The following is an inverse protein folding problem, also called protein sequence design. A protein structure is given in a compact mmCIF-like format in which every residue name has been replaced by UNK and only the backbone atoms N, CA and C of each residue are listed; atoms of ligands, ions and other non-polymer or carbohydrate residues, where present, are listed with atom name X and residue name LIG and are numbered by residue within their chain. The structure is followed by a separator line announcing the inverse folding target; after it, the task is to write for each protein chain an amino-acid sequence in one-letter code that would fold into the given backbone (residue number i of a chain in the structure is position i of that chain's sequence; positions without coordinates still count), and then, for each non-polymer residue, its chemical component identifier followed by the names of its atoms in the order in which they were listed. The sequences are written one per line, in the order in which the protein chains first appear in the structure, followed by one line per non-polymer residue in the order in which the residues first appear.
data_IF_094707910319
#
_entry.id   IF_094707910319
#
_cell.length_a   1.000
_cell.length_b   1.000
_cell.length_c   1.000
_cell.angle_alpha   90.00
_cell.angle_beta   90.00
_cell.angle_gamma   90.00
#
_symmetry.space_group_name_H-M   'P 1'
#
loop_
_entity.id
_entity.type
_entity.pdbx_description
1 polymer ?
#
# COMPACT_ATOMS: atom_id res chain seq x y z
N UNK A 1 13.36 19.51 9.44
CA UNK A 1 12.88 18.58 9.78
C UNK A 1 11.14 18.66 10.32
N UNK A 2 10.46 17.73 10.33
CA UNK A 2 9.14 18.13 10.18
C UNK A 2 8.70 18.16 11.86
N UNK A 3 8.37 19.41 12.59
CA UNK A 3 8.00 19.16 13.76
C UNK A 3 6.45 18.97 13.81
N UNK A 4 5.67 18.10 14.64
CA UNK A 4 4.39 17.77 15.18
C UNK A 4 3.43 19.49 15.00
N UNK A 5 4.04 20.73 15.76
CA UNK A 5 3.30 22.07 15.41
C UNK A 5 3.59 22.30 13.57
N UNK A 6 3.95 21.92 12.79
CA UNK A 6 4.36 22.54 12.13
C UNK A 6 3.32 21.60 10.66
N UNK A 7 3.34 20.24 10.87
CA UNK A 7 2.44 19.72 9.96
C UNK A 7 1.24 19.66 10.47
N UNK A 8 0.83 20.05 11.57
CA UNK A 8 -0.89 20.76 12.38
C UNK A 8 -0.86 21.70 11.74
N UNK A 9 -0.28 22.79 11.93
CA UNK A 9 -0.54 24.12 11.19
C UNK A 9 -0.64 24.04 9.87
N UNK A 10 0.37 22.99 9.22
CA UNK A 10 0.25 22.56 7.72
C UNK A 10 -1.02 22.28 7.20
N UNK A 11 -1.63 21.14 7.65
CA UNK A 11 -2.61 20.28 8.02
C UNK A 11 -3.98 21.99 7.94
N UNK A 12 -4.18 22.45 9.04
CA UNK A 12 -4.87 23.56 8.99
C UNK A 12 -5.37 24.42 8.23
N UNK A 13 -3.97 25.17 7.86
CA UNK A 13 -4.36 25.93 6.98
C UNK A 13 -4.62 25.29 5.37
N UNK A 14 -4.00 24.28 5.39
CA UNK A 14 -4.65 23.50 3.58
C UNK A 14 -6.05 23.15 3.76
N UNK A 15 -6.51 22.56 4.83
CA UNK A 15 -8.27 22.09 5.35
C UNK A 15 -9.03 23.43 4.86
N UNK A 16 -8.47 24.53 4.95
CA UNK A 16 -9.86 25.73 4.89
C UNK A 16 -9.34 26.88 4.03
N UNK A 17 -9.82 26.99 3.14
CA UNK A 17 -9.28 28.03 1.59
C UNK A 17 -9.68 29.15 2.43
N UNK A 18 -10.48 29.53 3.35
CA UNK A 18 -10.72 30.92 3.87
C UNK A 18 -9.43 31.61 4.61
N UNK A 19 -8.21 30.56 5.18
CA UNK A 19 -7.48 30.55 5.82
C UNK A 19 -6.45 31.35 5.84
N UNK A 20 -6.09 31.90 6.38
CA UNK A 20 -5.23 33.75 6.11
C UNK A 20 -3.87 32.92 5.46
N UNK A 21 -3.22 31.88 6.29
CA UNK A 21 -2.37 31.16 5.39
C UNK A 21 -2.16 30.26 4.63
N UNK A 22 -3.44 29.83 3.99
CA UNK A 22 -3.74 28.92 3.02
C UNK A 22 -3.06 28.57 1.77
N UNK A 23 -2.97 30.16 1.10
CA UNK A 23 -1.68 30.04 -0.05
C UNK A 23 -0.37 29.93 0.12
N UNK A 24 -0.34 30.30 1.55
CA UNK A 24 1.11 29.72 1.53
C UNK A 24 1.79 28.54 2.03
N UNK A 25 0.51 27.70 2.61
CA UNK A 25 0.63 26.53 2.81
C UNK A 25 0.40 25.58 1.83
N UNK A 26 -0.22 26.02 0.47
CA UNK A 26 -0.60 25.02 -0.69
C UNK A 26 0.95 25.20 -1.54
N UNK A 27 1.53 26.44 -1.47
CA UNK A 27 2.97 26.69 -1.84
C UNK A 27 3.56 25.45 -1.29
N UNK A 28 3.89 25.37 -0.09
CA UNK A 28 4.48 24.95 0.65
C UNK A 28 4.57 23.39 0.52
N UNK A 29 3.16 23.01 0.29
CA UNK A 29 2.87 21.68 -0.43
C UNK A 29 3.19 21.60 -1.53
N UNK A 30 2.91 22.33 -2.76
CA UNK A 30 4.38 22.13 -3.86
C UNK A 30 5.37 22.11 -4.37
N UNK A 31 6.11 22.95 -3.33
CA UNK A 31 7.64 23.12 -2.89
C UNK A 31 7.80 21.84 -2.58
N UNK A 32 7.11 20.69 -1.51
CA UNK A 32 7.64 19.65 -0.83
C UNK A 32 7.55 18.56 -2.50
N UNK A 33 6.48 19.11 -3.36
CA UNK A 33 6.50 17.85 -4.37
C UNK A 33 7.59 17.82 -5.80
N UNK A 34 7.70 19.46 -5.67
CA UNK A 34 8.85 19.73 -6.60
C UNK A 34 10.20 19.67 -6.30
N UNK A 35 10.24 19.16 -4.75
CA UNK A 35 11.62 19.20 -4.33
C UNK A 35 11.84 17.55 -4.46
N UNK A 36 10.98 16.59 -4.21
CA UNK A 36 11.24 15.00 -4.28
C UNK A 36 10.88 15.01 -6.02
N UNK A 37 9.93 15.45 -6.53
CA UNK A 37 10.50 15.29 -8.52
C UNK A 37 11.92 15.56 -8.44
N UNK A 38 12.81 16.44 -8.02
CA UNK A 38 13.95 16.48 -8.15
C UNK A 38 15.46 15.87 -7.45
N UNK A 39 14.83 15.85 -6.25
CA UNK A 39 15.58 14.87 -5.43
C UNK A 39 14.11 13.70 -5.01
N UNK A 40 14.36 12.70 -5.35
CA UNK A 40 13.33 11.58 -4.91
C UNK A 40 13.66 11.05 -3.60
N UNK A 41 14.80 10.87 -2.91
CA UNK A 41 15.17 10.13 -1.97
C UNK A 41 14.46 10.88 -0.42
N UNK A 42 13.94 11.98 -0.64
CA UNK A 42 13.62 12.86 -0.07
C UNK A 42 12.10 12.44 -0.04
N UNK A 43 11.32 12.01 -0.67
CA UNK A 43 10.08 11.45 -0.16
C UNK A 43 9.63 10.41 1.07
N UNK A 44 10.64 9.91 1.47
CA UNK A 44 10.69 8.97 2.62
C UNK A 44 10.31 9.69 4.03
N UNK A 45 11.47 11.07 3.96
CA UNK A 45 11.63 11.83 4.76
C UNK A 45 10.16 12.81 5.01
N UNK A 46 9.35 12.97 3.75
CA UNK A 46 8.17 14.04 4.14
C UNK A 46 7.16 12.81 3.87
N UNK A 47 7.37 11.92 3.86
CA UNK A 47 6.13 10.80 4.14
C UNK A 47 6.08 10.47 5.41
N UNK A 48 7.04 10.02 6.04
CA UNK A 48 7.05 10.08 7.68
C UNK A 48 7.02 11.51 8.56
N UNK A 49 7.14 12.36 8.03
CA UNK A 49 6.98 13.77 8.61
C UNK A 49 5.31 13.83 8.55
N UNK A 50 4.74 13.87 7.43
CA UNK A 50 3.37 14.14 6.94
C UNK A 50 2.06 13.33 7.82
N UNK A 51 2.77 11.91 7.58
CA UNK A 51 1.50 10.69 7.73
C UNK A 51 2.42 10.13 9.47
N UNK A 52 3.61 10.26 10.07
CA UNK A 52 4.08 9.58 11.09
C UNK A 52 3.16 10.23 12.46
N UNK A 53 4.07 10.11 13.19
CA UNK A 53 3.71 10.48 14.94
C UNK A 53 3.20 11.98 14.53
N UNK A 54 4.14 12.70 14.09
CA UNK A 54 3.74 14.64 13.84
C UNK A 54 2.55 14.69 13.24
N UNK A 55 2.20 14.01 12.43
CA UNK A 55 1.21 14.15 10.93
C UNK A 55 -0.30 13.10 11.23
N UNK A 56 -1.14 13.10 9.98
CA UNK A 56 -2.04 12.62 9.64
C UNK A 56 -2.29 11.63 8.71
N UNK A 57 -2.54 10.16 8.91
CA UNK A 57 -2.45 8.83 8.30
C UNK A 57 -3.69 9.74 6.90
N UNK A 58 -4.46 10.02 7.46
CA UNK A 58 -5.33 10.87 5.85
C UNK A 58 -4.93 11.93 5.60
N UNK A 59 -3.76 12.36 5.33
CA UNK A 59 -3.27 13.80 5.54
C UNK A 59 -3.99 14.64 4.07
N UNK A 60 -3.87 14.05 2.92
CA UNK A 60 -4.98 14.25 1.48
C UNK A 60 -6.06 14.64 2.00
N UNK A 61 -6.76 13.43 2.75
CA UNK A 61 -8.27 13.92 2.57
C UNK A 61 -8.72 14.79 3.46
N UNK A 62 -8.09 14.92 4.70
CA UNK A 62 -7.90 16.29 5.65
C UNK A 62 -7.81 17.72 5.27
N UNK A 63 -6.89 17.67 3.96
CA UNK A 63 -6.27 18.63 3.43
C UNK A 63 -7.07 18.86 2.09
N UNK A 64 -7.95 17.58 1.62
CA UNK A 64 -8.52 18.13 -0.24
C UNK A 64 -7.41 18.31 -0.84
N UNK A 65 -5.90 17.68 -0.53
CA UNK A 65 -5.00 18.00 -1.62
C UNK A 65 -4.76 16.28 -1.97
N UNK A 66 -3.42 15.97 -3.18
CA UNK A 66 -2.99 14.94 -3.71
C UNK A 66 -1.53 15.53 -3.37
N UNK A 67 -1.17 15.49 -2.08
CA UNK A 67 0.59 15.91 -2.06
C UNK A 67 1.10 14.48 -1.54
N UNK A 68 0.49 13.78 -0.83
CA UNK A 68 0.90 12.36 -0.36
C UNK A 68 1.05 11.51 -1.45
N UNK A 69 -0.01 11.25 -2.29
CA UNK A 69 -0.32 10.46 -3.46
C UNK A 69 0.87 11.02 -4.59
N UNK A 70 1.40 12.32 -4.93
CA UNK A 70 2.39 12.63 -5.65
C UNK A 70 3.72 12.43 -5.66
N UNK A 71 4.21 12.35 -4.08
CA UNK A 71 5.31 12.16 -3.55
C UNK A 71 5.53 10.66 -3.35
N UNK A 72 4.82 9.78 -3.39
CA UNK A 72 4.63 8.45 -2.74
C UNK A 72 5.03 7.94 -4.55
N UNK A 73 4.68 8.52 -5.51
CA UNK A 73 4.09 7.80 -7.44
C UNK A 73 5.69 8.69 -7.52
N UNK A 74 5.76 9.63 -7.23
CA UNK A 74 7.37 9.90 -7.72
C UNK A 74 8.61 9.49 -6.67
N UNK A 75 8.85 8.68 -5.96
CA UNK A 75 9.48 8.09 -4.90
C UNK A 75 10.42 6.96 -5.56
N UNK A 76 11.34 7.13 -5.52
CA UNK A 76 12.46 6.47 -5.85
C UNK A 76 12.72 5.00 -4.80
N UNK A 77 13.26 3.72 -5.33
CA UNK A 77 13.46 2.68 -4.85
C UNK A 77 13.74 2.54 -3.53
N UNK A 78 14.81 3.25 -3.33
CA UNK A 78 14.94 3.11 -1.87
C UNK A 78 14.34 4.48 -1.08
N UNK A 79 13.78 5.29 -1.73
CA UNK A 79 12.64 5.75 -0.63
C UNK A 79 11.16 4.40 -0.29
N UNK A 80 10.63 3.83 -1.71
CA UNK A 80 9.66 3.10 -2.02
C UNK A 80 10.48 1.96 -0.41
N UNK A 81 11.28 1.41 -0.40
CA UNK A 81 12.25 0.30 0.79
C UNK A 81 11.58 1.04 2.00
N UNK A 82 11.59 2.26 2.60
CA UNK A 82 11.22 3.19 4.06
C UNK A 82 9.62 3.25 3.80
N UNK A 83 8.87 3.68 2.50
CA UNK A 83 7.64 4.06 2.57
C UNK A 83 6.43 2.75 2.78
N UNK A 84 7.03 1.59 2.12
CA UNK A 84 6.20 0.23 1.97
C UNK A 84 5.68 -0.31 3.36
N UNK A 85 7.14 -0.56 4.36
CA UNK A 85 6.76 -0.91 5.50
C UNK A 85 6.83 0.21 6.33
N UNK A 86 6.32 1.03 6.37
CA UNK A 86 5.43 2.54 7.25
C UNK A 86 4.29 2.20 6.74
N UNK A 87 3.95 1.96 5.46
CA UNK A 87 2.53 1.98 5.09
C UNK A 87 1.64 0.64 5.58
N UNK A 88 2.29 -0.28 5.90
CA UNK A 88 1.94 -1.73 6.12
C UNK A 88 1.74 -1.60 7.45
N UNK A 89 2.67 -0.71 8.68
CA UNK A 89 2.53 -0.58 10.24
C UNK A 89 1.28 0.11 10.04
N UNK A 90 1.28 1.33 9.61
CA UNK A 90 -0.38 1.94 9.50
C UNK A 90 -1.60 0.95 9.36
N UNK A 91 -1.58 0.19 8.39
CA UNK A 91 -2.91 -0.56 7.81
C UNK A 91 -2.74 -1.65 9.39
N UNK A 92 -1.55 -2.28 10.03
CA UNK A 92 -1.86 -2.85 10.88
C UNK A 92 -2.21 -2.79 12.30
N UNK A 93 -1.63 -1.59 12.38
CA UNK A 93 -2.00 -0.81 13.47
C UNK A 93 -2.49 1.05 13.51
N UNK A 94 -3.61 1.32 13.12
CA UNK A 94 -4.13 2.19 13.13
C UNK A 94 -4.01 3.30 14.41
N UNK A 95 -3.66 4.42 13.97
CA UNK A 95 -3.32 5.19 15.17
C UNK A 95 -4.46 5.45 15.63
N UNK A 96 -6.10 5.07 15.93
CA UNK A 96 -7.21 5.47 16.55
C UNK A 96 -8.02 4.03 16.58
N UNK A 97 -8.79 4.20 18.02
CA UNK A 97 -9.51 3.46 18.21
C UNK A 97 -11.11 3.23 17.80
N UNK A 98 -11.63 4.59 17.24
CA UNK A 98 -12.18 4.47 16.14
C UNK A 98 -12.65 3.51 14.65
N UNK A 99 -13.30 2.81 15.03
CA UNK A 99 -13.45 1.45 13.86
C UNK A 99 -14.01 2.29 12.76
N UNK A 100 -14.46 3.51 12.37
CA UNK A 100 -14.48 4.43 11.32
C UNK A 100 -13.76 4.87 10.58
N UNK A 101 -13.20 5.58 11.36
CA UNK A 101 -11.87 6.39 10.86
C UNK A 101 -10.86 5.55 10.71
N UNK A 102 -10.65 4.65 11.13
CA UNK A 102 -9.32 3.11 11.14
C UNK A 102 -9.56 2.62 9.50
N UNK A 103 -11.15 2.51 9.55
CA UNK A 103 -11.49 1.83 8.07
C UNK A 103 -11.21 2.85 7.43
N UNK A 104 -11.26 4.05 7.50
CA UNK A 104 -11.13 5.34 6.37
C UNK A 104 -9.74 5.21 6.32
N UNK A 105 -8.91 5.05 7.06
CA UNK A 105 -7.29 5.54 7.02
C UNK A 105 -6.57 4.01 5.88
N UNK A 106 -7.53 3.20 6.40
CA UNK A 106 -6.99 1.69 5.67
C UNK A 106 -7.68 1.66 4.12
N UNK A 107 -8.25 2.31 4.01
CA UNK A 107 -8.82 2.77 2.93
C UNK A 107 -7.94 3.34 1.87
N UNK A 108 -7.39 4.39 2.35
CA UNK A 108 -6.54 5.82 2.41
C UNK A 108 -5.46 4.80 1.78
N UNK A 109 -4.81 4.40 2.71
CA UNK A 109 -3.56 3.63 2.33
C UNK A 109 -3.42 2.69 1.50
N UNK A 110 -4.57 1.91 1.26
CA UNK A 110 -4.68 0.98 0.12
C UNK A 110 -4.51 1.79 -1.59
N UNK A 111 -5.10 2.88 -1.46
CA UNK A 111 -5.03 3.64 -2.80
C UNK A 111 -3.69 4.12 -2.95
N UNK A 112 -3.03 4.22 -1.57
CA UNK A 112 -1.94 5.40 -2.63
C UNK A 112 -0.44 3.55 -2.87
N UNK A 113 -0.86 2.72 -2.13
CA UNK A 113 -0.37 1.09 -2.44
C UNK A 113 -0.62 1.02 -4.02
N UNK A 114 -1.97 1.03 -4.40
CA UNK A 114 -2.57 0.41 -5.54
C UNK A 114 -2.14 1.47 -6.20
N UNK A 115 -1.78 3.22 -6.18
CA UNK A 115 -0.87 4.02 -6.67
C UNK A 115 0.28 3.95 -7.45
N UNK A 116 1.57 3.50 -6.29
CA UNK A 116 2.52 2.87 -6.17
C UNK A 116 2.56 1.77 -7.70
N UNK A 117 1.91 0.58 -7.43
CA UNK A 117 2.00 -0.33 -8.39
C UNK A 117 1.35 -0.07 -9.92
N UNK A 118 0.68 1.19 -9.94
CA UNK A 118 -0.21 1.70 -11.07
C UNK A 118 1.21 2.26 -11.98
N UNK A 119 1.37 3.41 -11.07
CA UNK A 119 2.82 3.82 -11.60
C UNK A 119 3.62 3.07 -12.47
N UNK A 120 4.27 2.53 -11.27
CA UNK A 120 5.81 0.98 -12.01
C UNK A 120 5.02 0.47 -13.20
N UNK A 121 3.59 -0.20 -13.05
CA UNK A 121 3.23 -0.71 -14.00
C UNK A 121 3.74 -0.12 -15.43
N UNK A 122 2.86 1.16 -15.30
CA UNK A 122 2.71 1.98 -16.29
C UNK A 122 4.03 2.62 -17.03
N UNK A 123 5.14 2.37 -16.01
CA UNK A 123 6.70 2.96 -16.46
C UNK A 123 7.26 2.34 -17.77
N UNK A 124 7.53 2.73 -18.73
CA UNK A 124 7.84 2.39 -19.90
C UNK A 124 9.40 1.96 -19.63
N UNK A 125 10.22 0.84 -20.07
CA UNK A 125 11.74 0.66 -19.86
C UNK A 125 12.02 -0.91 -18.85
N UNK A 126 12.78 -1.10 -18.91
CA UNK A 126 13.46 -2.28 -17.90
C UNK A 126 12.80 -2.30 -16.40
N UNK A 127 12.68 -3.45 -16.00
CA UNK A 127 12.87 -3.95 -14.50
C UNK A 127 13.83 -2.92 -13.62
N UNK A 128 13.55 -1.86 -13.43
CA UNK A 128 14.54 -1.73 -12.50
C UNK A 128 15.26 -2.68 -11.04
N UNK A 129 16.06 -3.03 -11.02
CA UNK A 129 16.65 -4.01 -9.75
C UNK A 129 16.09 -4.12 -8.90
N UNK A 130 14.99 -4.58 -7.94
CA UNK A 130 14.76 -4.58 -6.64
C UNK A 130 13.22 -4.18 -6.25
N UNK A 131 12.58 -3.21 -8.10
CA UNK A 131 11.38 -2.67 -7.53
C UNK A 131 10.61 -3.97 -7.98
N UNK A 132 10.79 -5.46 -8.72
CA UNK A 132 10.01 -6.25 -8.37
C UNK A 132 9.66 -6.52 -6.76
N UNK A 133 10.51 -6.39 -6.00
CA UNK A 133 10.99 -6.64 -4.43
C UNK A 133 9.65 -6.00 -4.02
N UNK A 134 9.50 -4.74 -4.32
CA UNK A 134 8.48 -3.83 -3.54
C UNK A 134 7.13 -3.80 -3.74
N UNK A 135 7.40 -4.36 -4.92
CA UNK A 135 5.78 -4.80 -5.68
C UNK A 135 5.29 -6.17 -5.40
N UNK A 136 6.15 -6.49 -5.14
CA UNK A 136 5.91 -8.07 -4.41
C UNK A 136 5.36 -7.68 -3.07
N UNK A 137 6.19 -6.80 -1.99
CA UNK A 137 5.88 -6.48 -0.80
C UNK A 137 4.43 -5.84 -0.82
N UNK A 138 3.86 -5.01 -1.36
CA UNK A 138 2.67 -4.29 -1.37
C UNK A 138 1.59 -5.29 -1.96
N UNK A 139 1.79 -6.37 -2.61
CA UNK A 139 0.73 -7.75 -3.01
C UNK A 139 0.82 -8.59 -1.51
N UNK A 140 1.74 -8.64 -1.26
CA UNK A 140 1.57 -9.10 0.04
C UNK A 140 0.98 -8.51 1.30
N UNK A 141 1.22 -7.34 1.18
CA UNK A 141 -0.01 -6.87 2.63
C UNK A 141 -1.16 -7.01 1.95
N UNK A 142 -1.77 -6.72 0.53
CA UNK A 142 -3.04 -6.65 0.42
C UNK A 142 -3.25 -8.23 0.56
N UNK A 143 -2.51 -9.35 0.55
CA UNK A 143 -3.24 -10.90 0.39
C UNK A 143 -3.00 -10.89 1.95
N UNK A 144 -1.96 -10.70 2.98
CA UNK A 144 -1.98 -10.72 4.61
C UNK A 144 -3.19 -10.07 5.22
N UNK A 145 -4.20 -9.10 4.65
CA UNK A 145 -5.02 -8.47 5.28
C UNK A 145 -6.50 -8.50 4.39
N UNK A 146 -5.86 -9.35 3.82
CA UNK A 146 -7.50 -9.42 2.66
C UNK A 146 -8.15 -11.24 3.40
N UNK A 147 -6.99 -11.98 3.27
CA UNK A 147 -6.71 -13.40 3.52
C UNK A 147 -6.90 -14.08 4.54
N UNK A 148 -6.21 -13.55 5.73
CA UNK A 148 -5.91 -13.49 6.90
C UNK A 148 -6.61 -13.12 8.19
N UNK A 149 -6.39 -14.24 9.21
CA UNK A 149 -6.93 -13.27 10.49
C UNK A 149 -5.66 -13.45 11.67
N UNK A 150 -5.75 -12.88 12.44
CA UNK A 150 -4.35 -12.76 13.21
C UNK A 150 -4.94 -14.10 14.56
N UNK A 151 -3.98 -14.87 14.83
CA UNK A 151 -4.14 -15.93 15.63
C UNK A 151 -5.37 -15.87 16.95
N UNK A 152 -4.82 -13.92 17.38
CA UNK A 152 -4.64 -13.70 18.74
C UNK A 152 -6.48 -13.19 18.71
N UNK A 153 -7.62 -13.25 17.39
CA UNK A 153 -8.32 -12.98 16.80
C UNK A 153 -8.86 -11.74 17.51
N UNK A 154 -8.43 -10.23 17.21
CA UNK A 154 -8.23 -9.18 17.68
C UNK A 154 -9.00 -9.00 18.63
N UNK A 155 -8.65 -9.75 19.59
CA UNK A 155 -9.26 -9.21 20.83
C UNK A 155 -8.80 -8.65 22.07
N UNK A 156 -7.98 -8.18 22.05
CA UNK A 156 -6.79 -7.81 23.32
C UNK A 156 -5.61 -6.73 22.58
N UNK A 157 -6.23 -5.71 22.45
CA UNK A 157 -5.30 -4.24 21.81
C UNK A 157 -6.03 -3.55 21.45
N UNK A 158 -5.85 -2.24 21.46
CA UNK A 158 -6.15 -0.77 21.05
C UNK A 158 -6.78 -0.50 19.61
N UNK A 159 -6.30 -1.87 18.69
CA UNK A 159 -6.73 -1.53 17.41
C UNK A 159 -8.00 -2.40 17.30
N UNK A 160 -8.70 -1.58 16.00
CA UNK A 160 -9.86 -1.81 15.77
C UNK A 160 -9.77 -2.88 14.55
N UNK A 161 -10.68 -4.22 14.77
CA UNK A 161 -10.63 -5.22 13.94
C UNK A 161 -10.44 -5.00 12.30
N UNK A 162 -10.17 -5.56 12.05
CA UNK A 162 -10.22 -5.78 9.99
C UNK A 162 -12.29 -6.32 10.14
N UNK A 163 -12.62 -5.49 9.30
CA UNK A 163 -14.12 -5.92 9.16
C UNK A 163 -14.22 -6.72 8.02
N UNK A 164 -15.12 -7.10 7.65
CA UNK A 164 -15.49 -7.90 6.60
C UNK A 164 -15.57 -7.07 5.15
N UNK A 165 -15.93 -6.01 5.35
CA UNK A 165 -15.71 -5.05 4.77
C UNK A 165 -14.48 -4.31 4.24
N UNK A 166 -13.59 -4.09 4.96
CA UNK A 166 -12.15 -4.14 4.65
C UNK A 166 -11.48 -4.92 4.56
N UNK A 167 -11.47 -6.37 4.44
CA UNK A 167 -11.20 -7.71 3.55
C UNK A 167 -11.29 -7.93 2.33
N UNK A 168 -12.61 -7.40 1.91
CA UNK A 168 -13.22 -7.08 1.00
C UNK A 168 -12.82 -6.00 0.15
N UNK A 169 -12.60 -4.53 0.61
CA UNK A 169 -11.21 -4.00 0.04
C UNK A 169 -10.21 -4.11 -0.19
N UNK A 170 -9.49 -4.70 0.51
CA UNK A 170 -8.22 -5.40 0.06
C UNK A 170 -8.12 -6.34 -1.15
N UNK A 171 -9.28 -7.22 -1.05
CA UNK A 171 -9.30 -8.18 -1.85
C UNK A 171 -9.47 -7.46 -3.45
N UNK A 172 -10.58 -6.98 -3.63
CA UNK A 172 -10.41 -6.10 -4.47
C UNK A 172 -9.02 -4.96 -5.34
N UNK A 173 -8.40 -4.35 -3.85
CA UNK A 173 -6.93 -4.01 -4.39
C UNK A 173 -6.10 -4.89 -5.07
N UNK A 174 -6.38 -6.11 -4.48
CA UNK A 174 -5.40 -7.64 -5.37
C UNK A 174 -5.85 -7.18 -6.98
N UNK A 175 -7.04 -7.37 -7.17
CA UNK A 175 -7.73 -7.35 -8.45
C UNK A 175 -7.27 -6.30 -9.50
N UNK A 176 -7.26 -5.19 -8.45
CA UNK A 176 -6.82 -3.97 -9.70
C UNK A 176 -5.11 -3.80 -9.84
N UNK A 177 -5.04 -4.35 -8.81
CA UNK A 177 -3.03 -4.42 -8.54
C UNK A 177 -2.51 -5.80 -10.26
N UNK A 178 -3.44 -7.12 -9.96
CA UNK A 178 -3.23 -7.94 -10.75
C UNK A 178 -3.58 -7.48 -12.00
N UNK A 179 -4.65 -6.80 -12.10
CA UNK A 179 -5.37 -6.27 -13.63
C UNK A 179 -4.27 -5.13 -14.28
N UNK A 180 -3.19 -4.04 -13.25
CA UNK A 180 -2.49 -3.31 -13.93
C UNK A 180 -0.93 -4.17 -14.16
N UNK A 181 -0.63 -4.86 -13.22
CA UNK A 181 0.33 -5.54 -13.61
C UNK A 181 0.35 -6.56 -14.78
N UNK A 182 -0.43 -7.54 -15.12
CA UNK A 182 -0.72 -8.15 -16.39
C UNK A 182 -0.86 -7.28 -17.70
N UNK A 183 -1.29 -6.35 -17.45
CA UNK A 183 -1.23 -5.31 -18.71
C UNK A 183 -0.03 -4.61 -19.00
N UNK A 184 1.31 -5.10 -17.75
CA UNK A 184 2.51 -4.71 -17.96
C UNK A 184 3.31 -5.82 -18.93
N UNK A 185 3.85 -6.24 -19.95
CA UNK A 185 4.58 -6.74 -20.17
C UNK A 185 5.68 -7.60 -19.19
N UNK A 186 6.33 -6.26 -18.62
CA UNK A 186 7.32 -6.46 -17.19
C UNK A 186 7.13 -7.67 -16.37
N UNK A 187 6.14 -7.53 -15.75
CA UNK A 187 4.97 -8.01 -14.89
C UNK A 187 4.31 -9.53 -14.54
N UNK A 188 3.71 -9.23 -16.12
CA UNK A 188 2.47 -9.95 -16.41
C UNK A 188 2.47 -11.74 -15.94
N UNK A 189 3.76 -12.16 -15.38
CA UNK A 189 3.60 -13.68 -15.34
C UNK A 189 4.44 -13.98 -13.97
N UNK A 190 5.86 -12.86 -13.53
CA UNK A 190 6.37 -12.97 -12.42
C UNK A 190 5.00 -12.81 -10.81
N UNK A 191 4.77 -12.07 -10.73
CA UNK A 191 3.86 -10.96 -9.87
C UNK A 191 2.95 -12.03 -9.68
N UNK A 192 2.16 -11.91 -10.33
CA UNK A 192 0.90 -13.26 -9.87
C UNK A 192 0.97 -14.47 -9.44
N UNK A 193 1.90 -15.03 -10.18
CA UNK A 193 2.56 -16.41 -10.06
C UNK A 193 3.33 -16.07 -8.17
N UNK A 194 4.09 -15.35 -8.04
CA UNK A 194 4.75 -14.62 -6.35
C UNK A 194 3.90 -14.53 -5.82
N UNK A 195 2.32 -14.18 -5.85
CA UNK A 195 1.26 -13.72 -5.32
C UNK A 195 0.78 -15.03 -5.06
N UNK A 196 0.19 -16.03 -5.96
CA UNK A 196 -0.35 -17.30 -5.50
C UNK A 196 0.43 -18.31 -5.12
N UNK A 197 1.96 -18.02 -4.90
CA UNK A 197 2.82 -19.20 -4.18
C UNK A 197 2.60 -18.28 -2.85
N UNK A 198 2.47 -17.35 -2.40
CA UNK A 198 2.64 -16.88 -1.49
C UNK A 198 1.19 -16.73 -0.87
N UNK A 199 0.04 -16.71 -1.15
CA UNK A 199 -1.22 -17.55 -0.20
C UNK A 199 -0.80 -19.19 0.03
N UNK A 200 -0.44 -19.74 -1.14
CA UNK A 200 -0.37 -21.50 -0.76
C UNK A 200 0.69 -21.10 0.66
N UNK A 201 1.66 -20.92 0.23
CA UNK A 201 2.83 -21.34 1.51
C UNK A 201 2.35 -20.82 2.52
N UNK A 202 2.16 -19.34 2.74
CA UNK A 202 1.17 -18.46 3.91
C UNK A 202 0.23 -19.08 4.42
N UNK A 203 -0.66 -19.86 3.97
CA UNK A 203 -1.50 -20.94 4.47
C UNK A 203 -1.15 -22.18 4.72
N UNK A 204 -0.53 -22.68 4.89
CA UNK A 204 0.48 -24.08 5.02
C UNK A 204 1.03 -23.70 6.17
N UNK A 205 1.62 -22.39 6.32
CA UNK A 205 2.74 -22.06 7.30
C UNK A 205 1.92 -21.61 8.81
N UNK A 206 0.60 -20.78 8.32
CA UNK A 206 0.06 -20.36 9.23
C UNK A 206 0.64 -18.71 9.40
N UNK A 207 1.66 -18.78 8.33
CA UNK A 207 2.28 -17.42 8.89
C UNK A 207 1.68 -16.21 9.29
N UNK A 208 0.78 -15.73 8.62
CA UNK A 208 0.37 -14.80 8.62
C UNK A 208 -1.25 -14.87 9.54
N UNK A 209 -1.24 -15.90 10.39
CA UNK A 209 -2.27 -16.38 11.02
C UNK A 209 -3.41 -17.68 10.54
N UNK A 210 -4.43 -17.23 10.70
CA UNK A 210 -5.87 -18.54 10.43
C UNK A 210 -6.69 -17.76 8.75
N UNK A 211 -6.25 -18.57 8.09
CA UNK A 211 -6.61 -18.61 6.51
C UNK A 211 -8.29 -18.10 6.41
N UNK A 212 -9.09 -17.48 5.95
CA UNK A 212 -10.49 -17.09 6.54
C UNK A 212 -11.20 -17.66 5.51
N UNK A 213 -11.08 -18.33 4.22
CA UNK A 213 -11.30 -18.85 3.00
C UNK A 213 -11.59 -20.43 3.59
N UNK A 214 -12.56 -21.11 3.55
CA UNK A 214 -12.65 -22.65 3.73
C UNK A 214 -12.39 -22.89 2.15
N UNK A 215 -11.30 -23.93 2.40
CA UNK A 215 -10.57 -24.46 0.99
C UNK A 215 -11.41 -25.70 0.83
N UNK A 216 -12.17 -26.01 0.29
CA UNK A 216 -12.87 -26.74 -0.52
C UNK A 216 -11.63 -27.58 -1.36
N UNK A 217 -12.35 -28.88 -1.76
CA UNK A 217 -11.70 -29.59 -2.83
C UNK A 217 -11.45 -29.09 -4.07
N UNK A 218 -13.06 -28.46 -3.95
CA UNK A 218 -12.51 -27.78 -5.65
C UNK A 218 -11.55 -26.48 -5.85
N UNK A 219 -11.72 -25.92 -4.85
CA UNK A 219 -10.61 -24.53 -5.00
C UNK A 219 -9.36 -25.22 -4.60
N UNK A 220 -8.95 -25.88 -3.75
CA UNK A 220 -7.88 -26.56 -4.14
C UNK A 220 -7.32 -27.08 -5.04
N UNK A 221 -8.40 -28.05 -5.69
CA UNK A 221 -7.81 -28.01 -7.21
C UNK A 221 -7.50 -27.28 -8.52
N UNK A 222 -8.62 -25.84 -8.10
CA UNK A 222 -8.40 -25.28 -9.23
C UNK A 222 -7.04 -23.99 -8.97
N UNK A 223 -6.61 -24.43 -7.74
CA UNK A 223 -5.39 -23.21 -7.33
C UNK A 223 -4.07 -24.23 -8.06
N UNK A 224 -4.20 -25.32 -7.85
CA UNK A 224 -3.14 -26.47 -8.21
C UNK A 224 -2.97 -25.49 -9.39
N UNK A 225 -3.97 -26.12 -9.94
CA UNK A 225 -4.17 -25.83 -11.74
C UNK A 225 -3.75 -24.60 -12.16
N UNK A 226 -4.27 -23.32 -11.14
CA UNK A 226 -3.51 -22.37 -12.06
C UNK A 226 -2.02 -21.79 -11.45
N UNK A 227 -1.98 -22.71 -10.43
CA UNK A 227 0.22 -22.69 -10.05
C UNK A 227 0.86 -23.23 -10.83
N UNK A 228 0.26 -24.67 -11.59
CA UNK A 228 0.63 -25.24 -12.73
C UNK A 228 1.25 -24.34 -13.84
N UNK A 229 -0.09 -23.64 -13.85
CA UNK A 229 0.06 -23.09 -15.45
C UNK A 229 0.68 -21.99 -15.52
N UNK A 230 0.66 -20.89 -14.22
CA UNK A 230 1.39 -19.40 -13.42
C UNK A 230 2.99 -20.12 -13.73
N UNK A 231 3.53 -21.48 -13.41
CA UNK A 231 4.86 -21.91 -12.92
C UNK A 231 5.08 -22.29 -14.88
N UNK A 232 4.31 -22.77 -15.35
CA UNK A 232 4.87 -23.16 -16.69
C UNK A 232 4.99 -21.60 -17.50
N UNK A 233 4.01 -20.94 -17.29
CA UNK A 233 4.22 -19.57 -18.40
C UNK A 233 5.82 -18.63 -17.43
N UNK A 234 5.91 -18.80 -16.51
CA UNK A 234 7.04 -18.20 -15.83
C UNK A 234 8.54 -18.54 -15.86
N UNK A 235 8.82 -20.01 -16.50
CA UNK A 235 9.51 -20.56 -16.77
C UNK A 235 10.01 -20.37 -18.23
N UNK A 236 9.14 -20.28 -19.12
CA UNK A 236 9.43 -19.81 -20.36
C UNK A 236 9.68 -18.29 -20.41
N UNK A 237 9.80 -17.23 -19.60
CA UNK A 237 10.19 -15.87 -19.45
C UNK A 237 11.75 -16.05 -19.34
N UNK A 238 12.32 -16.96 -18.99
CA UNK A 238 14.09 -17.12 -18.54
C UNK A 238 14.47 -18.33 -19.31
N UNK A 239 13.88 -17.81 -20.31
CA UNK A 239 14.34 -19.02 -22.21
C UNK A 239 14.64 -18.26 -23.14
#
# INVERSE_FOLDING_TARGET
MFTKNLVRCLTNQLAVEDRYLHKMAVKAAKTMQTRVSKEPEFAAACISGLMGSAGAVNFDQATKTKTIEKIVVEANLDALKQIVPLFETLVASPATSDPKIAASNRQFLAGLLLSIVRSRASAGGEAEGGMQDILEHILFIFVRFAYFVDKDGGAQGANPAFTQQTQELFRNRINSCLNALIASQKYATTLPYAVVRKIRDAAKSEEYGKFIIDMDDTLRESIKTAFKSLKKLSSKVWL
#
